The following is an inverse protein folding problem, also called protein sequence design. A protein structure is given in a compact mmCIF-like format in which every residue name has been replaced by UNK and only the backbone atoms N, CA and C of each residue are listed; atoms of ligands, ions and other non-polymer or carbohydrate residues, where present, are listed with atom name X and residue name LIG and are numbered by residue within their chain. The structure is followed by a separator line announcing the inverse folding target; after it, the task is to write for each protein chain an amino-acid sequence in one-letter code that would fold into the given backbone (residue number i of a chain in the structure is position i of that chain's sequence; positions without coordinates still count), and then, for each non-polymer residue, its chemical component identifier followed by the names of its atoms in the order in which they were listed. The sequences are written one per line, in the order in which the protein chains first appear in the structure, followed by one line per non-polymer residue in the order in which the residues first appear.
data_IF_696134534427
#
_entry.id   IF_696134534427
#
_cell.length_a   1.000
_cell.length_b   1.000
_cell.length_c   1.000
_cell.angle_alpha   90.00
_cell.angle_beta   90.00
_cell.angle_gamma   90.00
#
_symmetry.space_group_name_H-M   'P 1'
#
loop_
_entity.id
_entity.type
_entity.pdbx_description
1 polymer ?
#
# COMPACT_ATOMS: atom_id res chain seq x y z
N UNK A 1 5.02 1.21 13.37
CA UNK A 1 5.44 0.98 12.01
C UNK A 1 6.56 0.85 12.75
N UNK A 2 7.73 0.05 11.93
CA UNK A 2 8.99 -0.18 11.57
C UNK A 2 9.68 0.49 10.56
N UNK A 3 10.74 0.56 10.37
CA UNK A 3 11.68 1.42 9.11
C UNK A 3 13.04 0.95 9.20
N UNK A 4 13.01 0.23 8.25
CA UNK A 4 14.78 -0.28 7.94
C UNK A 4 15.05 1.01 7.01
N UNK A 5 16.78 1.11 7.12
CA UNK A 5 17.47 2.11 6.52
C UNK A 5 18.72 1.27 6.12
N UNK A 6 18.38 2.17 4.70
CA UNK A 6 20.02 1.38 4.13
C UNK A 6 20.34 2.77 3.26
N UNK A 7 21.30 3.18 4.09
CA UNK A 7 22.10 4.33 3.24
C UNK A 7 20.90 5.52 2.83
N UNK A 8 20.52 6.35 1.55
CA UNK A 8 19.25 6.78 1.65
C UNK A 8 18.06 6.13 1.28
N UNK A 9 18.01 4.70 1.01
CA UNK A 9 16.58 3.99 0.72
C UNK A 9 16.31 3.88 2.60
N UNK A 10 14.94 3.95 2.24
CA UNK A 10 14.08 3.08 3.49
C UNK A 10 12.99 2.03 3.08
N UNK A 11 12.72 1.35 4.03
CA UNK A 11 11.66 0.47 3.79
C UNK A 11 10.44 0.24 4.94
N UNK A 12 9.54 1.04 5.25
CA UNK A 12 8.62 1.28 6.44
C UNK A 12 7.73 -0.14 5.68
N UNK A 13 7.50 -0.75 7.45
CA UNK A 13 6.73 -1.61 7.74
C UNK A 13 5.18 -1.17 8.75
N UNK A 14 4.40 -1.18 7.92
CA UNK A 14 2.84 -0.94 8.92
C UNK A 14 2.46 -2.03 9.43
N UNK A 15 2.03 -1.96 10.66
CA UNK A 15 1.57 -3.06 11.55
C UNK A 15 -0.20 -2.60 11.85
N UNK A 16 -0.98 -3.51 11.23
CA UNK A 16 -2.56 -3.30 10.93
C UNK A 16 -2.97 -4.07 12.22
N UNK A 17 -3.64 -3.91 13.20
CA UNK A 17 -5.03 -4.74 14.18
C UNK A 17 -6.52 -4.97 13.51
N UNK A 18 -6.50 -6.36 13.56
CA UNK A 18 -7.75 -7.09 13.25
C UNK A 18 -8.51 -6.97 14.35
N UNK A 19 -9.73 -6.25 13.71
CA UNK A 19 -11.22 -6.06 14.84
C UNK A 19 -11.85 -7.33 14.53
N UNK A 20 -12.60 -7.52 15.60
CA UNK A 20 -14.14 -8.56 16.03
C UNK A 20 -15.06 -8.85 14.41
N UNK A 21 -15.27 -7.85 14.06
CA UNK A 21 -16.21 -7.29 12.78
C UNK A 21 -15.30 -7.72 11.45
N UNK A 22 -14.15 -8.43 11.62
CA UNK A 22 -13.68 -8.43 10.03
C UNK A 22 -12.73 -7.53 9.50
N UNK A 23 -12.23 -6.31 10.25
CA UNK A 23 -11.15 -5.50 9.37
C UNK A 23 -9.54 -5.03 9.80
N UNK A 24 -9.20 -4.73 9.34
CA UNK A 24 -8.00 -4.38 9.07
C UNK A 24 -7.76 -2.88 9.53
N UNK A 25 -6.79 -2.33 10.70
CA UNK A 25 -6.89 -1.30 10.62
C UNK A 25 -5.40 -0.32 10.98
N UNK A 26 -4.58 0.34 10.06
CA UNK A 26 -3.50 0.60 9.95
C UNK A 26 -3.69 1.90 11.56
N UNK A 27 -3.37 1.84 12.83
CA UNK A 27 -3.74 2.36 14.02
C UNK A 27 -2.78 4.06 14.13
N UNK A 28 -1.36 3.64 13.31
CA UNK A 28 -1.00 4.47 13.42
C UNK A 28 -1.53 5.69 12.25
N UNK A 29 -1.25 5.30 11.11
CA UNK A 29 -2.03 6.04 10.04
C UNK A 29 -3.60 6.59 10.01
N UNK A 30 -4.21 5.70 10.70
CA UNK A 30 -5.90 5.96 11.56
C UNK A 30 -5.90 7.76 11.57
N UNK A 31 -5.01 8.41 11.97
CA UNK A 31 -4.52 9.76 12.60
C UNK A 31 -4.98 10.67 11.34
N UNK A 32 -4.64 10.25 10.06
CA UNK A 32 -4.49 11.79 9.01
C UNK A 32 -5.41 10.93 7.73
N UNK A 33 -5.95 9.91 7.79
CA UNK A 33 -7.19 9.52 7.38
C UNK A 33 -7.77 8.03 7.26
N UNK A 34 -8.49 7.75 8.38
CA UNK A 34 -8.96 6.57 8.67
C UNK A 34 -9.73 5.55 7.54
N UNK A 35 -10.29 6.65 6.20
CA UNK A 35 -11.08 5.81 5.40
C UNK A 35 -10.15 5.25 4.29
N UNK A 36 -8.60 5.63 4.66
CA UNK A 36 -7.62 4.78 3.81
C UNK A 36 -6.91 3.57 4.33
N UNK A 37 -7.13 3.77 5.84
CA UNK A 37 -6.41 3.12 6.77
C UNK A 37 -7.41 1.95 6.85
N UNK A 38 -8.44 1.79 6.48
CA UNK A 38 -9.49 0.70 6.69
C UNK A 38 -9.23 -0.50 5.78
N UNK A 39 -8.98 -1.47 6.29
CA UNK A 39 -9.37 -2.40 4.96
C UNK A 39 -10.02 -3.87 5.60
N UNK A 40 -10.54 -4.51 4.72
CA UNK A 40 -11.56 -5.53 4.97
C UNK A 40 -10.74 -7.02 5.24
N UNK A 41 -10.78 -7.53 5.87
CA UNK A 41 -9.45 -8.85 5.78
C UNK A 41 -10.28 -10.03 4.93
N UNK A 42 -11.16 -9.97 4.15
CA UNK A 42 -10.94 -10.80 3.41
C UNK A 42 -10.55 -10.09 1.86
N UNK A 43 -10.54 -8.89 1.87
CA UNK A 43 -10.14 -8.23 0.76
C UNK A 43 -8.22 -8.68 0.74
N UNK A 44 -7.81 -8.69 2.01
CA UNK A 44 -6.08 -8.90 2.24
C UNK A 44 -5.50 -10.49 2.43
N UNK A 45 -6.63 -10.91 2.93
CA UNK A 45 -5.98 -12.82 3.56
C UNK A 45 -7.50 -13.85 2.72
N UNK A 46 -7.02 -14.78 1.95
CA UNK A 46 -5.27 -15.32 2.46
C UNK A 46 -5.06 -14.57 1.23
N UNK A 47 -2.91 -14.18 1.63
CA UNK A 47 -2.34 -13.84 0.65
C UNK A 47 -2.42 -14.45 -0.62
N UNK A 48 -2.40 -14.08 -1.57
CA UNK A 48 -1.83 -14.52 -3.21
C UNK A 48 -0.17 -14.34 -3.45
N UNK A 49 0.21 -15.12 -4.06
CA UNK A 49 1.53 -14.90 -4.89
C UNK A 49 1.51 -14.23 -5.95
N UNK A 50 2.58 -13.23 -5.74
CA UNK A 50 2.97 -12.67 -6.98
C UNK A 50 4.68 -12.28 -7.31
N UNK A 51 4.95 -11.50 -8.46
CA UNK A 51 5.97 -11.25 -8.90
C UNK A 51 6.49 -9.92 -8.42
N UNK A 52 7.56 -9.58 -8.34
CA UNK A 52 7.99 -8.47 -8.16
C UNK A 52 9.33 -8.49 -8.26
N UNK A 53 10.02 -8.14 -9.38
CA UNK A 53 11.29 -7.66 -10.01
C UNK A 53 11.93 -9.26 -10.20
N UNK A 54 11.03 -10.04 -10.42
CA UNK A 54 11.51 -11.68 -10.46
C UNK A 54 11.76 -12.50 -9.39
N UNK A 55 11.28 -11.80 -8.13
CA UNK A 55 11.05 -12.45 -6.87
C UNK A 55 9.62 -13.12 -6.48
N UNK A 56 9.73 -13.97 -6.23
CA UNK A 56 7.96 -14.53 -5.63
C UNK A 56 7.93 -13.86 -4.41
N UNK A 57 7.15 -13.20 -4.36
CA UNK A 57 6.30 -12.43 -3.04
C UNK A 57 4.75 -12.24 -2.65
N UNK A 58 4.21 -12.14 -1.69
CA UNK A 58 2.85 -12.23 -1.26
C UNK A 58 2.58 -10.82 -1.20
N UNK A 59 1.51 -11.02 -1.48
CA UNK A 59 0.12 -9.68 -2.16
C UNK A 59 -0.91 -10.54 -1.14
N UNK A 60 -1.65 -8.74 -1.34
CA UNK A 60 -3.42 -8.78 -0.89
C UNK A 60 -4.00 -9.69 -2.18
N UNK A 61 -4.89 -10.42 -1.14
CA UNK A 61 -5.86 -11.56 -2.00
C UNK A 61 -6.61 -10.49 -3.14
N UNK A 62 -7.03 -9.49 -3.50
CA UNK A 62 -7.69 -7.81 -4.15
C UNK A 62 -6.76 -6.94 -3.66
N UNK A 63 -5.30 -7.15 -4.70
CA UNK A 63 -4.56 -5.67 -4.74
C UNK A 63 -5.13 -4.42 -5.19
N UNK A 64 -6.32 -4.83 -6.52
CA UNK A 64 -6.66 -3.62 -6.80
C UNK A 64 -7.31 -2.64 -5.96
N UNK A 65 -7.94 -3.44 -5.20
CA UNK A 65 -8.79 -2.86 -4.38
C UNK A 65 -7.92 -2.07 -3.28
N UNK A 66 -7.22 -2.56 -2.84
CA UNK A 66 -5.99 -2.37 -1.76
C UNK A 66 -5.28 -1.14 -2.32
N UNK A 67 -5.14 -0.90 -3.45
CA UNK A 67 -4.47 0.16 -4.36
C UNK A 67 -5.10 1.78 -4.44
N UNK A 68 -6.44 1.16 -4.83
CA UNK A 68 -7.59 1.79 -5.23
C UNK A 68 -7.78 2.74 -3.60
N UNK A 69 -7.97 1.83 -2.47
CA UNK A 69 -8.26 2.61 -0.96
C UNK A 69 -7.00 3.58 -1.08
N UNK A 70 -6.19 3.09 -0.89
CA UNK A 70 -4.59 3.79 -0.79
C UNK A 70 -4.81 5.28 -1.78
N UNK A 71 -4.56 5.19 -2.67
CA UNK A 71 -4.38 6.26 -3.24
C UNK A 71 -5.30 6.35 -4.62
N UNK A 72 -6.57 5.97 -4.48
CA UNK A 72 -7.51 6.63 -5.16
C UNK A 72 -7.63 6.01 -6.49
N UNK A 73 -8.29 5.81 -7.34
CA UNK A 73 -8.73 4.74 -8.56
C UNK A 73 -7.65 5.43 -9.60
N UNK A 74 -7.36 6.35 -9.63
CA UNK A 74 -6.30 7.21 -10.76
C UNK A 74 -4.83 6.74 -9.86
N UNK A 75 -4.74 5.44 -9.46
CA UNK A 75 -3.33 5.79 -8.98
C UNK A 75 -2.70 5.23 -10.58
N UNK A 76 -2.42 4.30 -11.13
CA UNK A 76 -2.30 3.92 -12.61
C UNK A 76 -1.71 5.31 -13.52
N UNK A 77 -2.47 6.29 -13.30
CA UNK A 77 -1.92 7.67 -14.09
C UNK A 77 -1.40 8.48 -13.36
N UNK A 78 -0.26 8.76 -11.74
CA UNK A 78 -0.41 9.93 -11.17
C UNK A 78 -0.53 11.03 -11.68
N UNK A 79 -0.51 12.09 -11.35
CA UNK A 79 -0.69 13.61 -11.91
C UNK A 79 0.66 14.02 -12.02
N UNK A 80 1.72 13.08 -11.39
CA UNK A 80 3.57 13.52 -11.75
C UNK A 80 3.61 11.95 -11.75
N UNK A 81 4.69 12.13 -12.08
CA UNK A 81 5.84 10.83 -12.83
C UNK A 81 7.10 11.34 -13.31
N UNK A 82 8.33 10.98 -12.53
CA UNK A 82 9.91 11.16 -12.57
C UNK A 82 10.48 10.14 -13.96
N UNK A 83 10.61 11.43 -15.02
CA UNK A 83 11.77 11.77 -16.02
C UNK A 83 12.75 12.09 -16.32
N UNK A 84 13.77 11.37 -16.40
CA UNK A 84 15.37 11.74 -16.36
C UNK A 84 15.95 12.42 -15.84
N UNK A 85 15.17 11.97 -14.72
CA UNK A 85 15.64 12.38 -12.70
C UNK A 85 15.11 13.18 -12.41
N UNK A 86 13.76 14.21 -13.32
CA UNK A 86 13.02 15.07 -12.86
C UNK A 86 11.69 14.50 -12.82
N UNK A 87 10.53 15.15 -12.11
CA UNK A 87 9.74 15.35 -11.76
C UNK A 87 8.71 16.62 -12.41
N UNK A 88 7.60 15.64 -13.71
CA UNK A 88 6.98 15.80 -14.43
C UNK A 88 5.68 16.27 -14.53
N UNK A 89 4.83 16.75 -14.98
CA UNK A 89 3.12 16.29 -14.50
C UNK A 89 2.80 15.14 -16.11
N UNK A 90 1.82 14.72 -15.50
CA UNK A 90 1.51 13.55 -16.44
C UNK A 90 0.56 14.41 -17.17
N UNK A 91 0.03 13.92 -18.46
CA UNK A 91 -0.56 14.52 -19.37
C UNK A 91 -1.81 13.88 -19.34
#
# INVERSE_FOLDING_TARGET
MARLILGTHHLDIFYHEQTDDGLLIDREMEYYDENKMTHNYSDIFPLKNCMFGGVKVKCPKHPLKFLNMIYGENWMTPPWKCKNGAWVKSQ
#
